data_IF_381157731644
#
_entry.id   IF_381157731644
#
_cell.length_a   1.000
_cell.length_b   1.000
_cell.length_c   1.000
_cell.angle_alpha   90.00
_cell.angle_beta   90.00
_cell.angle_gamma   90.00
#
_symmetry.space_group_name_H-M   'P 1'
#
loop_
_entity.id
_entity.type
_entity.pdbx_description
1 polymer ?
#
# COMPACT_ATOMS: atom_id res chain seq x y z
N UNK A 1 -4.93 -12.19 -0.98
CA UNK A 1 -5.53 -10.83 -0.71
C UNK A 1 -4.76 -9.83 -1.28
N UNK A 2 -5.25 -8.70 -1.61
CA UNK A 2 -4.96 -7.41 -2.30
C UNK A 2 -5.32 -6.33 -1.69
N UNK A 3 -4.12 -5.50 -0.82
CA UNK A 3 -4.70 -3.85 -0.28
C UNK A 3 -3.41 -3.11 -0.56
N UNK A 4 -4.53 -2.05 -0.84
CA UNK A 4 -3.76 -0.87 -1.39
C UNK A 4 -3.76 -0.05 -0.01
N UNK A 5 -2.95 0.63 0.03
CA UNK A 5 -2.61 1.74 1.30
C UNK A 5 -2.88 3.21 0.65
N UNK A 6 -3.98 4.08 0.82
CA UNK A 6 -4.22 5.16 0.30
C UNK A 6 -4.01 6.66 1.69
N UNK A 7 -3.93 7.66 1.56
CA UNK A 7 -3.85 8.85 2.54
C UNK A 7 -3.34 10.22 1.57
N UNK A 8 -3.01 11.34 2.95
CA UNK A 8 -2.42 12.45 2.27
C UNK A 8 -1.02 12.19 2.27
N UNK A 9 -0.57 12.97 1.51
CA UNK A 9 1.34 12.97 1.79
C UNK A 9 1.22 13.42 2.99
N UNK A 10 2.59 12.29 3.30
CA UNK A 10 3.40 12.48 4.99
C UNK A 10 2.21 11.71 5.87
N UNK A 11 1.08 11.51 5.68
CA UNK A 11 0.05 10.81 6.64
C UNK A 11 0.90 9.36 7.13
N UNK A 12 2.32 8.73 6.67
CA UNK A 12 2.80 7.96 7.06
C UNK A 12 2.31 6.26 6.24
N UNK A 13 1.70 6.17 5.08
CA UNK A 13 1.48 5.01 4.53
C UNK A 13 2.05 4.40 3.59
N UNK A 14 3.80 4.65 3.68
CA UNK A 14 5.12 3.66 3.27
C UNK A 14 5.23 3.16 4.56
N UNK A 15 4.76 3.66 5.83
CA UNK A 15 5.66 2.92 6.71
C UNK A 15 4.77 2.25 7.10
N UNK A 16 3.55 2.36 6.93
CA UNK A 16 2.45 1.25 7.19
C UNK A 16 2.21 -0.02 6.18
N UNK A 17 2.43 0.49 4.93
CA UNK A 17 2.26 -0.62 3.69
C UNK A 17 3.44 -1.31 3.89
N UNK A 18 4.97 -0.97 4.81
CA UNK A 18 5.64 -1.48 4.74
C UNK A 18 6.17 -2.35 6.22
N UNK A 19 5.41 -1.89 7.22
CA UNK A 19 5.54 -2.87 7.99
C UNK A 19 4.33 -3.79 8.22
N UNK A 20 3.03 -3.23 7.36
CA UNK A 20 2.41 -4.73 7.17
C UNK A 20 2.70 -5.78 6.31
N UNK A 21 3.72 -5.30 5.40
CA UNK A 21 4.20 -6.20 4.20
C UNK A 21 5.12 -6.81 5.28
N UNK A 22 6.30 -6.57 5.76
CA UNK A 22 7.07 -7.53 6.76
C UNK A 22 6.32 -8.28 7.93
N UNK A 23 5.41 -8.02 8.43
CA UNK A 23 4.57 -8.62 9.26
C UNK A 23 4.12 -10.22 8.55
N UNK A 24 3.58 -9.50 7.36
CA UNK A 24 2.64 -10.64 6.71
C UNK A 24 3.79 -11.83 6.58
N UNK A 25 5.13 -11.61 5.76
CA UNK A 25 6.13 -12.26 5.66
C UNK A 25 7.26 -12.87 6.69
N UNK A 26 7.08 -12.26 7.91
CA UNK A 26 7.50 -12.88 8.76
C UNK A 26 6.13 -13.99 9.79
N UNK A 27 5.02 -14.05 9.14
CA UNK A 27 3.84 -14.96 9.70
C UNK A 27 4.19 -15.86 8.47
N UNK A 28 5.05 -16.20 7.62
CA UNK A 28 5.12 -17.21 6.69
C UNK A 28 4.08 -17.30 5.33
N UNK A 29 3.73 -15.78 5.26
CA UNK A 29 3.18 -15.61 4.05
C UNK A 29 3.14 -15.41 2.87
N UNK A 30 3.40 -15.29 1.60
CA UNK A 30 3.72 -15.22 -0.10
C UNK A 30 3.46 -13.43 0.26
N UNK A 31 4.23 -12.93 0.12
CA UNK A 31 4.43 -11.32 0.06
C UNK A 31 4.49 -10.79 -0.92
N UNK A 32 4.18 -9.50 -1.91
CA UNK A 32 3.98 -8.56 -3.36
C UNK A 32 4.05 -7.34 -2.56
N UNK A 33 5.13 -6.66 -2.86
CA UNK A 33 4.98 -5.29 -2.12
C UNK A 33 5.27 -4.39 -3.47
N UNK A 34 4.01 -3.67 -4.05
CA UNK A 34 4.20 -3.12 -5.00
C UNK A 34 3.92 -1.33 -4.63
N UNK A 35 5.29 -0.90 -4.96
CA UNK A 35 5.71 0.68 -4.49
C UNK A 35 5.06 1.48 -6.13
N UNK A 36 3.88 1.91 -5.75
CA UNK A 36 3.05 2.93 -6.86
C UNK A 36 3.05 4.61 -6.80
N UNK A 37 4.07 5.17 -5.93
CA UNK A 37 4.14 6.11 -5.52
C UNK A 37 5.21 6.78 -6.47
N UNK A 38 5.25 8.16 -7.00
CA UNK A 38 6.27 8.88 -7.84
C UNK A 38 7.31 9.48 -7.33
N UNK A 39 7.72 8.94 -5.96
CA UNK A 39 8.47 9.34 -4.82
C UNK A 39 8.65 7.84 -4.50
N UNK A 40 9.69 7.18 -5.15
CA UNK A 40 9.34 5.65 -4.26
C UNK A 40 10.38 5.58 -3.04
N UNK A 41 9.49 5.21 -1.61
CA UNK A 41 10.09 4.92 -0.43
C UNK A 41 9.72 3.39 0.13
N UNK A 42 9.17 2.85 -0.83
CA UNK A 42 8.63 1.50 -0.32
C UNK A 42 10.10 0.85 0.00
N UNK A 43 11.05 0.54 -0.91
CA UNK A 43 12.17 0.30 -1.18
C UNK A 43 12.90 0.07 0.38
N UNK A 44 13.75 1.86 0.82
CA UNK A 44 14.03 1.48 1.99
C UNK A 44 13.04 1.60 3.68
N UNK A 45 12.11 1.67 3.16
CA UNK A 45 10.75 1.39 4.37
C UNK A 45 11.05 -0.17 4.91
N UNK A 46 10.89 -0.59 3.50
CA UNK A 46 11.15 -2.28 3.92
C UNK A 46 12.28 -2.95 4.11
N UNK A 47 13.36 -2.22 4.14
CA UNK A 47 14.85 -2.59 4.90
C UNK A 47 15.39 -2.87 3.57
N UNK A 48 15.18 -2.72 1.94
CA UNK A 48 16.21 -3.19 1.21
C UNK A 48 17.43 -2.47 1.26
N UNK A 49 18.68 -3.32 0.54
CA UNK A 49 19.71 -2.38 0.31
C UNK A 49 19.60 -1.87 -0.77
N UNK A 50 20.11 -0.28 -1.15
CA UNK A 50 19.47 0.34 -2.61
C UNK A 50 20.42 -0.47 -3.86
N UNK A 51 21.83 -0.74 -3.36
CA UNK A 51 22.20 -1.74 -4.28
C UNK A 51 21.81 -2.68 -4.98
N UNK A 52 20.69 -3.35 -3.98
CA UNK A 52 19.43 -4.79 -4.72
C UNK A 52 18.52 -3.74 -5.52
N UNK A 53 17.85 -2.86 -5.06
CA UNK A 53 16.79 -2.09 -5.48
C UNK A 53 16.72 -1.41 -6.77
N UNK A 54 18.15 -1.23 -6.82
CA UNK A 54 18.79 -0.10 -8.02
C UNK A 54 19.41 -0.94 -9.51
N UNK A 55 19.63 -2.27 -9.02
CA UNK A 55 20.07 -3.04 -10.24
C UNK A 55 18.61 -3.63 -10.39
N UNK A 56 17.32 -3.50 -10.01
CA UNK A 56 16.15 -4.16 -10.48
C UNK A 56 15.49 -3.24 -11.34
N UNK A 57 15.13 -3.64 -12.42
CA UNK A 57 13.88 -2.95 -13.68
C UNK A 57 12.81 -2.63 -12.86
N UNK A 58 12.38 -1.01 -12.88
CA UNK A 58 11.11 -0.94 -12.53
C UNK A 58 9.93 -1.53 -13.84
N UNK A 59 9.22 -1.71 -13.49
CA UNK A 59 8.00 -2.12 -14.04
C UNK A 59 7.59 -1.65 -15.70
N UNK A 60 7.66 -2.21 -16.54
CA UNK A 60 7.75 -1.78 -18.00
C UNK A 60 6.33 -1.39 -18.29
N UNK A 61 5.80 -0.76 -18.71
CA UNK A 61 4.66 0.10 -19.34
C UNK A 61 4.29 -1.36 -20.77
N UNK A 62 5.55 -1.39 -21.33
CA UNK A 62 5.15 -2.55 -22.49
C UNK A 62 4.81 -3.71 -22.18
N UNK A 63 4.90 -4.50 -20.97
CA UNK A 63 4.19 -5.46 -20.53
C UNK A 63 2.70 -5.93 -20.44
N UNK A 64 1.96 -4.29 -20.53
CA UNK A 64 0.68 -5.20 -20.79
C UNK A 64 -0.16 -4.58 -22.04
N UNK A 65 -1.20 -5.32 -22.24
CA UNK A 65 -1.81 -5.06 -23.18
C UNK A 65 -3.94 -4.45 -22.84
N UNK A 66 -3.93 -3.88 -24.20
CA UNK A 66 -5.01 -2.76 -23.70
C UNK A 66 -6.56 -4.39 -24.10
N UNK A 67 -7.09 -4.81 -23.36
CA UNK A 67 -8.07 -5.67 -23.53
C UNK A 67 -9.25 -4.90 -24.02
N UNK A 68 -10.52 -5.01 -24.67
CA UNK A 68 -11.56 -5.09 -25.46
C UNK A 68 -12.49 -4.46 -24.38
N UNK A 69 -12.62 -4.15 -23.56
CA UNK A 69 -13.48 -4.19 -22.43
C UNK A 69 -12.89 -2.95 -21.75
N UNK A 70 -11.71 -2.35 -22.16
CA UNK A 70 -11.02 -1.44 -21.91
C UNK A 70 -10.31 -1.22 -21.02
N UNK A 71 -9.83 -2.50 -20.17
CA UNK A 71 -9.30 -2.76 -18.79
C UNK A 71 -7.57 -2.97 -20.21
N UNK A 72 -6.72 -3.34 -18.79
CA UNK A 72 -5.41 -3.74 -19.12
C UNK A 72 -5.34 -5.21 -18.32
N UNK A 73 -4.30 -5.98 -19.38
CA UNK A 73 -4.07 -7.47 -18.98
C UNK A 73 -2.65 -7.40 -18.67
N UNK A 74 -1.56 -8.23 -18.32
CA UNK A 74 -0.04 -8.54 -18.92
C UNK A 74 -0.04 -9.49 -19.98
N UNK A 75 1.28 -9.08 -20.67
CA UNK A 75 1.43 -9.51 -21.95
C UNK A 75 2.03 -10.98 -21.86
N UNK A 76 2.59 -11.16 -20.94
CA UNK A 76 3.74 -12.19 -20.76
C UNK A 76 3.39 -12.79 -18.71
N UNK A 77 3.30 -14.28 -18.75
CA UNK A 77 3.27 -14.80 -17.41
C UNK A 77 3.80 -13.98 -16.37
N UNK A 78 2.98 -13.86 -15.14
CA UNK A 78 2.89 -13.50 -13.64
C UNK A 78 4.42 -13.28 -13.26
N UNK A 79 4.72 -15.15 -13.59
CA UNK A 79 6.63 -15.33 -13.22
C UNK A 79 7.00 -14.46 -13.86
N UNK A 80 7.23 -14.33 -15.05
CA UNK A 80 8.39 -13.55 -15.69
C UNK A 80 8.61 -12.47 -15.47
N UNK A 81 6.95 -11.55 -15.11
CA UNK A 81 7.26 -10.43 -14.43
C UNK A 81 7.90 -9.99 -13.65
N UNK A 82 7.40 -11.01 -12.61
CA UNK A 82 8.31 -11.05 -10.96
C UNK A 82 9.45 -11.30 -11.11
N UNK A 83 9.83 -12.13 -12.19
CA UNK A 83 11.25 -12.19 -12.11
C UNK A 83 12.21 -10.98 -12.74
N UNK A 84 11.69 -10.84 -13.47
CA UNK A 84 12.46 -9.43 -14.69
C UNK A 84 12.21 -8.36 -13.48
N UNK A 85 11.31 -7.94 -12.61
CA UNK A 85 11.09 -6.48 -12.43
C UNK A 85 10.79 -6.67 -10.93
N UNK A 86 10.83 -7.92 -9.99
CA UNK A 86 10.65 -8.09 -8.52
C UNK A 86 12.22 -8.17 -7.92
N UNK A 87 12.05 -7.53 -6.78
CA UNK A 87 13.28 -7.33 -5.93
C UNK A 87 13.00 -8.78 -4.77
N UNK A 88 13.53 -9.08 -4.37
CA UNK A 88 13.53 -9.98 -3.26
C UNK A 88 14.32 -9.54 -1.83
N UNK A 89 13.60 -9.28 -0.80
CA UNK A 89 14.28 -8.47 0.50
C UNK A 89 14.05 -9.18 1.65
N UNK A 90 14.27 -7.85 2.56
CA UNK A 90 14.39 -8.78 4.18
C UNK A 90 12.83 -9.72 4.67
N UNK A 91 12.66 -10.71 4.67
CA UNK A 91 11.90 -11.65 5.63
C UNK A 91 11.01 -12.20 3.76
N UNK A 92 11.53 -12.19 2.53
CA UNK A 92 11.45 -12.66 1.59
C UNK A 92 10.53 -12.16 1.01
N UNK A 93 10.21 -10.69 1.17
CA UNK A 93 9.24 -9.75 0.03
C UNK A 93 9.85 -9.44 -0.68
N UNK A 94 8.80 -9.84 -1.84
CA UNK A 94 8.83 -9.75 -3.28
C UNK A 94 8.91 -8.02 -3.70
N UNK A 95 9.21 -6.92 -3.29
CA UNK A 95 9.33 -5.48 -4.25
C UNK A 95 9.08 -5.76 -5.46
N UNK A 96 7.95 -4.65 -6.12
CA UNK A 96 7.54 -4.34 -7.44
C UNK A 96 7.73 -2.94 -7.22
N UNK A 97 8.28 -1.96 -8.40
CA UNK A 97 8.36 -0.74 -8.14
C UNK A 97 7.28 0.09 -9.71
N UNK A 98 6.66 0.50 -9.42
CA UNK A 98 6.30 1.08 -10.78
C UNK A 98 6.76 2.17 -10.98
N UNK A 99 7.07 2.55 -12.74
CA UNK A 99 7.85 3.49 -13.30
C UNK A 99 7.42 4.60 -13.02
N UNK A 100 8.25 5.80 -12.64
CA UNK A 100 8.20 7.23 -13.32
C UNK A 100 8.62 7.51 -14.58
N UNK A 101 7.88 8.37 -15.44
CA UNK A 101 8.98 8.80 -16.36
C UNK A 101 9.94 9.61 -16.35
N UNK A 102 11.12 9.16 -16.90
CA UNK A 102 12.68 9.11 -16.89
C UNK A 102 12.98 10.77 -17.03
N UNK A 103 11.82 11.53 -18.11
CA UNK A 103 12.43 12.77 -18.45
C UNK A 103 10.94 13.44 -18.43
N UNK A 104 11.40 14.97 -18.30
CA UNK A 104 10.10 15.87 -17.75
C UNK A 104 8.83 16.38 -19.13
N UNK A 105 8.39 14.97 -20.01
CA UNK A 105 7.83 15.31 -21.16
C UNK A 105 7.84 14.05 -22.03
N UNK A 106 7.94 13.18 -21.19
CA UNK A 106 7.67 11.35 -21.31
C UNK A 106 6.41 10.80 -21.21
N UNK A 107 5.38 11.71 -21.55
CA UNK A 107 4.28 11.51 -21.47
C UNK A 107 2.86 10.92 -20.67
N UNK A 108 1.89 10.50 -20.74
CA UNK A 108 0.79 10.53 -19.49
C UNK A 108 1.04 9.08 -18.49
N UNK A 109 1.22 9.43 -17.01
CA UNK A 109 1.45 8.24 -15.75
C UNK A 109 0.62 6.79 -16.19
N UNK A 110 -0.51 7.48 -17.53
CA UNK A 110 -1.69 6.47 -17.64
C UNK A 110 -1.24 4.95 -18.11
N UNK A 111 -0.28 4.83 -18.75
CA UNK A 111 0.61 3.31 -18.96
C UNK A 111 0.88 2.74 -17.82
N UNK A 112 1.64 3.71 -16.98
CA UNK A 112 2.33 3.10 -15.17
C UNK A 112 1.29 2.70 -14.96
N UNK A 113 -0.01 3.30 -14.38
CA UNK A 113 -1.32 3.33 -13.97
C UNK A 113 -1.56 1.98 -14.43
N UNK A 114 -1.98 1.90 -15.26
CA UNK A 114 -2.27 0.47 -15.91
C UNK A 114 -1.61 -0.51 -15.84
N UNK A 115 0.17 -0.45 -15.62
CA UNK A 115 0.15 -2.01 -15.78
C UNK A 115 0.39 -2.15 -13.95
N UNK A 116 0.63 -1.15 -13.42
CA UNK A 116 0.24 -1.55 -12.14
C UNK A 116 -1.07 -2.03 -11.92
N UNK A 117 -2.23 -1.62 -12.07
CA UNK A 117 -3.50 -2.45 -12.12
C UNK A 117 -3.43 -3.82 -12.91
N UNK A 118 -2.94 -4.15 -13.97
CA UNK A 118 -3.10 -5.28 -14.78
C UNK A 118 -2.29 -6.05 -13.76
N UNK A 119 -0.46 -5.66 -12.91
CA UNK A 119 -0.33 -6.19 -11.87
C UNK A 119 -0.95 -7.05 -10.68
N UNK A 120 -1.61 -5.98 -10.30
CA UNK A 120 -2.41 -6.78 -9.19
C UNK A 120 -3.66 -7.05 -9.63
N UNK A 121 -4.56 -7.16 -10.92
CA UNK A 121 -5.41 -8.08 -10.63
C UNK A 121 -4.99 -9.46 -11.49
N UNK A 122 -3.62 -9.69 -11.63
CA UNK A 122 -2.93 -11.41 -11.75
C UNK A 122 -2.42 -11.93 -10.37
N UNK A 123 -2.16 -10.56 -10.04
CA UNK A 123 -2.25 -11.19 -8.21
C UNK A 123 -3.32 -11.93 -7.45
N UNK A 124 -4.54 -11.32 -7.95
CA UNK A 124 -5.58 -11.94 -7.34
C UNK A 124 -5.69 -13.23 -7.48
N UNK A 125 -4.91 -13.99 -8.91
CA UNK A 125 -5.20 -15.30 -9.12
C UNK A 125 -4.76 -16.77 -7.88
N UNK A 126 -3.58 -15.35 -7.04
CA UNK A 126 -2.77 -15.97 -6.32
C UNK A 126 -3.36 -16.38 -4.74
N UNK A 127 -4.36 -17.02 -4.45
CA UNK A 127 -5.29 -16.87 -3.16
C UNK A 127 -4.12 -17.11 -1.40
N UNK A 128 -2.80 -17.48 -2.16
CA UNK A 128 -1.99 -18.13 -1.19
C UNK A 128 -0.86 -16.49 -0.80
N UNK A 129 -1.09 -15.65 -2.05
CA UNK A 129 -0.92 -14.61 -2.13
C UNK A 129 -1.11 -12.94 -1.23
N UNK A 130 -0.46 -12.53 -0.32
CA UNK A 130 -0.57 -11.39 0.17
C UNK A 130 -0.05 -10.18 -1.00
N UNK A 131 -0.78 -9.14 -1.12
CA UNK A 131 -0.13 -7.84 -1.93
C UNK A 131 -0.79 -6.70 -1.42
N UNK A 132 0.81 -6.18 -1.35
CA UNK A 132 0.51 -4.30 -0.09
C UNK A 132 1.20 -3.51 -1.23
N UNK A 133 -0.39 -2.59 -1.75
CA UNK A 133 0.58 -1.61 -3.03
C UNK A 133 0.48 -0.43 -2.26
N UNK A 134 1.71 0.19 -2.10
CA UNK A 134 1.77 1.53 -1.77
C UNK A 134 1.40 2.88 -2.30
N UNK A 135 0.36 3.73 -2.53
CA UNK A 135 0.01 4.29 -3.41
C UNK A 135 0.34 5.77 -3.26
N UNK A 136 0.90 6.66 -4.22
CA UNK A 136 0.75 7.73 -4.27
C UNK A 136 -0.37 8.83 -3.68
N UNK A 137 0.26 9.56 -2.70
CA UNK A 137 -0.75 10.79 -1.86
C UNK A 137 -1.51 11.12 -3.09
N UNK A 138 -1.89 11.06 -4.23
CA UNK A 138 -2.88 11.67 -5.34
C UNK A 138 -4.22 11.13 -5.22
N UNK A 139 -5.26 11.71 -5.03
CA UNK A 139 -6.36 10.90 -5.74
C UNK A 139 -6.54 10.23 -6.84
N UNK A 140 -5.76 10.42 -7.96
CA UNK A 140 -5.34 9.80 -8.73
C UNK A 140 -5.60 8.39 -9.36
N UNK A 141 -4.76 7.83 -8.41
CA UNK A 141 -4.14 6.22 -8.28
C UNK A 141 -6.16 5.60 -8.31
N UNK A 142 -6.64 6.03 -7.24
CA UNK A 142 -8.45 6.10 -7.21
C UNK A 142 -9.15 6.27 -8.42
N UNK A 143 -9.22 7.45 -9.07
CA UNK A 143 -9.70 7.75 -9.82
C UNK A 143 -9.41 7.70 -11.18
N UNK A 144 -7.74 6.91 -11.47
CA UNK A 144 -7.59 6.23 -12.49
C UNK A 144 -7.96 4.58 -12.66
N UNK A 145 -8.09 4.08 -11.32
CA UNK A 145 -8.36 3.00 -11.73
C UNK A 145 -7.15 1.74 -11.17
N UNK A 146 -6.54 2.70 -10.55
CA UNK A 146 -4.70 1.81 -10.55
C UNK A 146 -5.15 0.80 -9.01
N UNK A 147 -5.84 1.18 -8.16
CA UNK A 147 -6.32 0.33 -7.00
C UNK A 147 -7.39 -0.58 -7.08
N UNK A 148 -8.84 -0.36 -8.81
CA UNK A 148 -9.50 -1.19 -8.97
C UNK A 148 -10.00 -2.78 -8.70
N UNK A 149 -8.61 -3.54 -9.15
CA UNK A 149 -8.57 -4.67 -8.32
C UNK A 149 -8.17 -4.88 -6.71
N UNK A 150 -8.31 -3.95 -6.08
CA UNK A 150 -7.48 -4.44 -4.27
C UNK A 150 -9.08 -5.03 -3.64
N UNK A 151 -8.82 -6.04 -2.92
CA UNK A 151 -9.39 -6.38 -2.18
C UNK A 151 -9.69 -5.22 -1.11
N UNK A 152 -8.88 -4.53 -0.62
CA UNK A 152 -9.19 -4.36 0.75
C UNK A 152 -8.40 -2.47 0.31
N UNK A 153 -8.78 -1.34 0.43
CA UNK A 153 -8.31 0.11 1.07
C UNK A 153 -8.09 0.31 2.01
N UNK A 154 -6.97 0.63 2.55
CA UNK A 154 -6.95 1.31 3.68
C UNK A 154 -6.47 3.05 3.61
N UNK A 155 -7.37 3.77 4.17
CA UNK A 155 -7.05 4.91 4.28
C UNK A 155 -6.13 5.63 5.67
N UNK A 156 -5.44 6.18 4.91
CA UNK A 156 -4.51 6.39 6.46
C UNK A 156 -4.56 7.99 6.66
N UNK A 157 -5.24 8.26 8.15
CA UNK A 157 -5.36 9.53 8.37
C UNK A 157 -4.69 9.90 9.42
N UNK A 158 -4.59 11.33 9.57
CA UNK A 158 -3.57 11.85 10.75
C UNK A 158 -4.69 12.80 11.43
N UNK A 159 -4.99 13.24 12.80
CA UNK A 159 -5.34 14.22 13.56
C UNK A 159 -5.38 15.74 13.03
N UNK A 160 -5.46 15.74 11.98
CA UNK A 160 -5.62 17.42 11.62
C UNK A 160 -7.14 17.21 10.12
N UNK A 161 -7.12 18.75 9.94
CA UNK A 161 -8.45 18.91 8.99
C UNK A 161 -7.56 18.48 7.80
N UNK A 162 -6.92 19.18 6.88
CA UNK A 162 -6.35 18.94 5.50
C UNK A 162 -5.94 17.09 5.30
N UNK A 163 -5.59 16.29 6.84
CA UNK A 163 -5.68 14.73 6.53
C UNK A 163 -6.86 14.37 6.23
N UNK A 164 -8.01 14.96 7.36
CA UNK A 164 -9.25 14.32 6.84
C UNK A 164 -9.94 14.39 6.07
N UNK A 165 -10.18 16.12 5.09
CA UNK A 165 -10.59 16.40 4.02
C UNK A 165 -10.12 15.32 2.83
N UNK A 166 -8.66 15.03 3.23
CA UNK A 166 -7.77 14.13 2.15
C UNK A 166 -8.41 12.69 1.90
N UNK A 167 -8.62 12.49 2.70
CA UNK A 167 -9.62 10.69 3.67
C UNK A 167 -11.15 10.82 2.95
N UNK A 168 -11.65 12.05 3.29
CA UNK A 168 -13.07 12.04 2.49
C UNK A 168 -13.13 12.01 1.31
N UNK A 169 -11.82 12.80 0.48
CA UNK A 169 -12.00 12.35 -0.64
C UNK A 169 -11.63 11.46 -1.51
N UNK A 170 -11.08 10.74 -0.56
CA UNK A 170 -10.48 9.45 -1.08
C UNK A 170 -11.59 7.98 -1.22
N UNK A 171 -12.56 8.49 0.10
CA UNK A 171 -13.31 7.57 0.83
C UNK A 171 -14.52 7.98 -0.26
N UNK A 172 -14.68 9.01 -1.16
CA UNK A 172 -15.67 9.18 -2.21
C UNK A 172 -15.27 8.52 -3.11
N UNK A 173 -14.10 8.48 -3.71
CA UNK A 173 -13.86 8.08 -4.81
C UNK A 173 -13.38 6.29 -4.50
N UNK A 174 -12.58 5.71 -3.35
CA UNK A 174 -12.52 4.98 -3.21
C UNK A 174 -13.91 3.97 -3.21
N UNK A 175 -15.41 4.32 -3.05
CA UNK A 175 -16.99 3.76 -2.74
C UNK A 175 -17.30 3.49 -4.30
N UNK A 176 -16.77 4.73 -5.34
CA UNK A 176 -17.15 3.80 -6.78
C UNK A 176 -16.23 2.63 -7.36
N UNK A 177 -15.64 2.09 -6.25
CA UNK A 177 -14.72 0.96 -7.08
C UNK A 177 -15.72 -0.38 -6.47
N UNK A 178 -16.00 -1.41 -7.64
CA UNK A 178 -16.53 -2.54 -7.24
C UNK A 178 -16.22 -3.44 -6.38
N UNK A 179 -16.76 -4.46 -5.66
CA UNK A 179 -16.05 -5.37 -4.97
C UNK A 179 -15.00 -4.88 -3.31
N UNK A 180 -14.25 -3.64 -3.47
CA UNK A 180 -13.77 -2.93 -2.50
C UNK A 180 -13.76 -2.70 -1.07
N UNK A 181 -13.43 -3.28 -0.02
CA UNK A 181 -13.51 -3.29 1.29
C UNK A 181 -13.01 -1.89 1.40
N UNK A 182 -13.80 -0.95 2.33
CA UNK A 182 -13.18 0.16 2.82
C UNK A 182 -12.85 0.65 4.08
N UNK A 183 -12.07 1.25 4.56
CA UNK A 183 -11.86 1.18 6.17
C UNK A 183 -10.57 2.13 6.22
N UNK A 184 -10.53 2.58 7.80
CA UNK A 184 -9.26 3.39 7.73
C UNK A 184 -8.34 3.14 9.15
N UNK A 185 -7.36 4.11 9.40
CA UNK A 185 -6.38 3.94 10.19
C UNK A 185 -6.07 5.14 10.61
N UNK A 186 -5.96 5.40 11.79
CA UNK A 186 -5.62 6.86 12.90
C UNK A 186 -3.94 6.29 12.80
N UNK A 187 -3.16 7.49 12.14
CA UNK A 187 -1.90 7.26 11.97
C UNK A 187 -1.06 8.80 13.17
N UNK A 188 -0.22 8.69 13.50
CA UNK A 188 0.38 9.92 14.49
C UNK A 188 -0.22 10.33 15.51
N UNK A 189 -0.66 9.68 16.33
CA UNK A 189 -1.94 9.88 17.49
C UNK A 189 -1.25 10.25 18.57
N UNK A 190 -0.92 11.72 19.49
CA UNK A 190 -0.38 11.75 19.91
C UNK A 190 -1.30 12.25 21.33
N UNK A 191 -2.50 11.86 21.33
CA UNK A 191 -2.95 11.91 22.41
C UNK A 191 -4.71 10.90 22.37
N UNK A 192 -5.17 10.37 23.63
CA UNK A 192 -6.24 10.44 23.42
C UNK A 192 -7.48 10.90 22.85
N UNK A 193 -7.77 12.02 23.23
CA UNK A 193 -8.42 13.22 21.80
C UNK A 193 -7.92 13.54 20.68
N UNK A 194 -6.91 12.92 20.26
CA UNK A 194 -6.67 13.04 18.81
C UNK A 194 -7.15 11.52 18.33
N UNK A 195 -7.80 10.28 18.87
CA UNK A 195 -7.68 9.30 18.61
C UNK A 195 -9.55 9.22 18.31
N UNK A 196 -9.75 10.00 19.33
CA UNK A 196 -11.69 10.20 19.40
C UNK A 196 -11.83 11.36 17.98
N UNK A 197 -11.36 12.24 17.73
CA UNK A 197 -11.68 13.15 17.15
C UNK A 197 -11.06 12.23 15.81
N UNK A 198 -10.74 11.51 15.29
CA UNK A 198 -10.63 10.62 14.12
C UNK A 198 -11.41 9.65 13.80
N UNK A 199 -11.71 8.93 14.97
CA UNK A 199 -12.47 8.00 14.87
C UNK A 199 -13.97 8.51 14.67
N UNK A 200 -14.17 9.59 15.36
CA UNK A 200 -15.43 10.08 15.48
C UNK A 200 -15.65 10.62 13.68
N UNK A 201 -15.00 11.67 13.21
CA UNK A 201 -14.69 11.88 11.38
C UNK A 201 -14.97 10.46 10.47
N UNK A 202 -13.79 9.45 10.81
CA UNK A 202 -14.36 8.02 10.25
C UNK A 202 -16.02 7.34 10.34
N UNK A 203 -16.58 7.17 11.57
CA UNK A 203 -18.00 6.77 11.93
C UNK A 203 -18.33 7.70 11.37
N UNK A 204 -17.86 9.35 10.62
CA UNK A 204 -19.46 10.06 10.14
C UNK A 204 -19.26 9.40 8.82
N UNK A 205 -18.28 9.18 8.14
CA UNK A 205 -18.31 8.69 6.58
C UNK A 205 -18.84 7.26 6.60
N UNK A 206 -19.37 6.50 8.02
CA UNK A 206 -19.79 5.60 7.19
C UNK A 206 -18.61 4.20 7.50
N UNK A 207 -17.39 4.31 8.02
CA UNK A 207 -16.28 3.55 7.30
C UNK A 207 -15.50 3.15 9.24
N UNK A 208 -15.23 1.84 8.80
CA UNK A 208 -14.76 1.35 9.93
C UNK A 208 -13.12 1.73 10.77
N UNK A 209 -13.17 1.90 11.33
CA UNK A 209 -11.29 1.98 12.10
C UNK A 209 -10.70 0.87 12.25
N UNK A 210 -9.69 0.15 11.59
CA UNK A 210 -9.43 -0.89 11.59
C UNK A 210 -8.23 -0.72 12.61
N UNK A 211 -7.10 0.60 12.94
CA UNK A 211 -6.14 0.21 13.94
C UNK A 211 -5.93 1.44 13.75
N UNK A 212 -5.19 2.11 15.42
CA UNK A 212 -4.91 3.31 15.74
C UNK A 212 -3.25 3.65 16.10
N UNK A 213 -2.53 3.96 15.42
CA UNK A 213 -1.48 4.03 15.34
C UNK A 213 -0.72 5.43 16.01
N UNK A 214 0.23 5.36 17.15
CA UNK A 214 0.34 6.60 18.38
C UNK A 214 1.56 6.84 17.27
N UNK A 215 2.00 8.46 17.79
CA UNK A 215 3.00 8.68 17.36
C UNK A 215 4.18 8.20 17.86
N UNK A 216 5.50 7.78 17.37
CA UNK A 216 6.87 7.70 18.03
C UNK A 216 7.61 8.11 17.46
N UNK A 217 8.46 8.51 18.37
CA UNK A 217 10.32 9.15 18.20
C UNK A 217 10.89 7.79 17.22
N UNK A 218 10.76 6.38 17.57
CA UNK A 218 11.42 5.49 16.70
C UNK A 218 11.14 5.64 14.94
N UNK A 219 9.74 5.93 14.67
CA UNK A 219 9.76 5.75 13.24
C UNK A 219 10.88 7.28 12.63
N UNK A 220 10.88 8.52 13.46
CA UNK A 220 11.69 9.41 12.89
C UNK A 220 13.35 8.90 13.23
N UNK A 221 13.44 8.09 14.31
CA UNK A 221 15.08 7.21 14.51
C UNK A 221 15.37 6.69 13.04
N UNK A 222 14.51 5.38 12.77
CA UNK A 222 14.43 4.25 11.62
C UNK A 222 14.68 5.36 10.48
N UNK A 223 14.15 6.38 10.47
CA UNK A 223 14.16 6.99 8.84
C UNK A 223 15.69 7.91 8.82
N UNK A 224 15.52 8.18 10.26
CA UNK A 224 17.48 9.06 9.90
C UNK A 224 18.37 7.85 9.89
N UNK A 225 18.30 6.94 10.55
CA UNK A 225 19.40 5.78 10.70
C UNK A 225 19.32 5.04 9.11
N UNK A 226 18.51 5.20 8.33
CA UNK A 226 17.97 4.17 7.06
C UNK A 226 17.84 3.31 7.74
N UNK A 227 16.95 2.51 8.64
CA UNK A 227 16.54 1.32 8.86
C UNK A 227 14.99 1.05 8.96
N UNK A 228 14.41 0.24 8.31
CA UNK A 228 13.01 -0.23 8.38
C UNK A 228 12.62 -0.39 9.98
N UNK A 229 11.66 0.69 10.15
CA UNK A 229 10.80 0.65 11.52
C UNK A 229 10.88 -0.46 12.32
N UNK A 230 10.11 -1.62 11.72
CA UNK A 230 10.10 -3.03 12.42
C UNK A 230 11.20 -3.91 12.58
N UNK A 231 12.64 -3.27 12.20
CA UNK A 231 14.32 -3.76 12.49
C UNK A 231 14.93 -3.01 13.46
N UNK A 232 14.47 -1.61 13.43
CA UNK A 232 14.67 -0.47 14.63
C UNK A 232 14.11 -0.61 15.79
N UNK A 233 13.20 -1.02 16.25
CA UNK A 233 12.09 -0.81 17.25
C UNK A 233 11.01 -2.33 16.88
N UNK A 234 11.79 -3.26 16.88
CA UNK A 234 10.46 -4.42 16.35
C UNK A 234 9.46 -4.77 17.48
N UNK A 235 9.44 -4.33 18.93
CA UNK A 235 8.72 -4.25 19.71
C UNK A 235 8.28 -3.12 20.02
N UNK A 236 7.95 -1.95 18.93
CA UNK A 236 7.76 -0.69 19.32
C UNK A 236 6.13 -0.17 19.23
N UNK A 237 5.46 0.61 19.68
CA UNK A 237 4.52 0.66 19.84
C UNK A 237 3.63 0.93 18.73
N UNK A 238 4.23 1.54 17.28
CA UNK A 238 3.83 1.32 16.10
C UNK A 238 3.57 0.21 15.59
N UNK A 239 5.16 -0.60 15.21
CA UNK A 239 4.97 -2.06 15.13
C UNK A 239 3.70 -2.79 15.55
N UNK A 240 3.62 -2.76 17.17
CA UNK A 240 2.57 -3.56 17.90
C UNK A 240 0.94 -2.87 17.13
N UNK A 241 0.69 -1.76 16.94
CA UNK A 241 -0.92 -1.24 16.58
C UNK A 241 -1.31 -1.65 15.02
N UNK A 242 0.65 -1.61 14.19
CA UNK A 242 0.19 -1.86 12.74
C UNK A 242 0.05 -3.56 12.73
N UNK A 243 0.76 -4.29 13.78
CA UNK A 243 0.02 -5.87 14.24
C UNK A 243 -1.15 -5.85 14.26
N UNK A 244 -1.86 -5.38 15.33
CA UNK A 244 -3.17 -5.30 15.41
C UNK A 244 -4.05 -5.22 14.60
N UNK A 245 -3.63 -3.95 13.69
CA UNK A 245 -4.48 -3.56 11.77
C UNK A 245 -4.02 -4.86 11.50
N UNK A 246 -2.97 -5.66 11.25
CA UNK A 246 -3.35 -6.74 10.61
C UNK A 246 -3.89 -8.43 10.96
N UNK A 247 -4.16 -8.10 11.90
CA UNK A 247 -4.90 -9.28 12.90
C UNK A 247 -6.58 -9.05 12.24
N UNK A 248 -7.31 -7.97 12.15
CA UNK A 248 -7.91 -7.24 11.81
C UNK A 248 -8.53 -7.16 10.40
N UNK A 249 -7.43 -7.04 9.08
CA UNK A 249 -7.32 -7.45 8.05
C UNK A 249 -7.74 -8.82 7.86
N UNK A 250 -7.17 -9.98 8.50
CA UNK A 250 -6.59 -11.38 8.30
C UNK A 250 -8.29 -11.76 8.83
N UNK A 251 -8.71 -11.71 9.51
CA UNK A 251 -10.24 -11.65 10.40
C UNK A 251 -11.11 -11.67 8.83
N UNK A 252 -11.06 -10.44 8.50
CA UNK A 252 -11.79 -9.63 7.25
C UNK A 252 -12.06 -10.93 6.22
N UNK A 253 -10.48 -11.43 5.84
CA UNK A 253 -10.26 -12.44 4.54
C UNK A 253 -10.75 -13.62 4.62
N UNK A 254 -11.10 -14.29 5.90
CA UNK A 254 -11.49 -15.78 6.26
C UNK A 254 -12.71 -15.26 6.46
N UNK A 255 -13.45 -14.13 6.80
CA UNK A 255 -14.99 -14.07 6.79
C UNK A 255 -15.34 -14.11 5.21
N UNK A 256 -14.54 -13.45 4.74
CA UNK A 256 -14.90 -13.20 2.76
C UNK A 256 -14.78 -14.43 1.92
N UNK A 257 -14.26 -15.51 2.46
CA UNK A 257 -13.84 -16.74 1.90
C UNK A 257 -14.97 -17.70 2.21
N UNK A 258 -15.71 -17.92 3.19
CA UNK A 258 -16.79 -18.42 3.77
C UNK A 258 -18.16 -18.03 3.68
N UNK A 259 -18.00 -17.09 2.98
CA UNK A 259 -19.61 -16.44 2.10
C UNK A 259 -19.34 -17.32 0.38
#
# INVERSE_FOLDING_TARGET
MRIAVAGKGGAGKTTVSATLARLLARSGRSVVAIDADTNPNLAPALGFDPAVVNGVPILSTTIVSRRVDGGAALRVPLHDVLEAHGAIGPDGVRLVRMGMPDHAQEGCLCSAHAAGSALLAELGTRPDTWTIMDLEASPEHLSRGTARHADVIILVAEPYFRSLEAVRLQARLASELPDVLLGAVANKLRSDGDAEAVAEFIQGLGLPLWGRIPWSDDVTAADRDRLAVIDAAPDGAVVAAIGETLRTLTELKEDSTCA
#
